data_IF_711119756338
#
_entry.id   IF_711119756338
#
_cell.length_a   1.000
_cell.length_b   1.000
_cell.length_c   1.000
_cell.angle_alpha   90.00
_cell.angle_beta   90.00
_cell.angle_gamma   90.00
#
_symmetry.space_group_name_H-M   'P 1'
#
loop_
_entity.id
_entity.type
_entity.pdbx_description
1 polymer ?
#
# COMPACT_ATOMS: atom_id res chain seq x y z
N UNK A 1 43.28 4.18 -31.53
CA UNK A 1 41.58 4.42 -31.59
C UNK A 1 41.37 2.76 -30.87
N UNK A 2 40.83 2.94 -30.02
CA UNK A 2 40.15 1.69 -29.23
C UNK A 2 38.88 1.80 -28.85
N UNK A 3 38.23 0.97 -29.71
CA UNK A 3 36.36 0.46 -29.51
C UNK A 3 36.00 -0.08 -28.35
N UNK A 4 35.71 0.29 -27.81
CA UNK A 4 35.37 0.15 -26.33
C UNK A 4 34.21 -0.54 -27.21
N UNK A 5 34.26 -1.95 -26.82
CA UNK A 5 32.92 -2.54 -27.04
C UNK A 5 31.97 -2.70 -25.91
N UNK A 6 31.09 -1.91 -25.79
CA UNK A 6 29.89 -2.25 -24.70
C UNK A 6 29.12 -3.53 -24.59
N UNK A 7 29.77 -4.71 -24.17
CA UNK A 7 29.18 -6.15 -24.44
C UNK A 7 28.23 -6.51 -22.55
N UNK A 8 27.31 -5.35 -23.53
CA UNK A 8 25.39 -5.80 -22.95
C UNK A 8 25.27 -6.97 -23.02
N UNK A 9 25.75 -8.19 -21.87
CA UNK A 9 25.65 -9.23 -21.67
C UNK A 9 24.11 -9.45 -21.36
N UNK A 10 23.57 -9.78 -22.74
CA UNK A 10 22.23 -10.11 -22.98
C UNK A 10 21.46 -11.34 -21.98
N UNK A 11 21.78 -10.56 -20.38
CA UNK A 11 21.39 -11.79 -19.20
C UNK A 11 19.77 -12.38 -19.90
N UNK A 12 19.51 -13.36 -20.30
CA UNK A 12 18.40 -14.23 -20.04
C UNK A 12 17.41 -13.95 -18.33
N UNK A 13 16.85 -13.20 -18.79
CA UNK A 13 15.64 -12.63 -17.34
C UNK A 13 15.09 -13.18 -17.03
N UNK A 14 14.10 -14.29 -16.26
CA UNK A 14 12.61 -14.96 -16.67
C UNK A 14 12.39 -14.84 -14.94
N UNK A 15 10.66 -14.80 -15.37
CA UNK A 15 10.17 -15.01 -14.10
C UNK A 15 9.55 -16.35 -14.49
N UNK A 16 9.93 -16.83 -13.14
CA UNK A 16 9.79 -18.66 -13.21
C UNK A 16 8.47 -18.92 -12.74
N UNK A 17 7.72 -18.08 -11.64
CA UNK A 17 6.65 -19.03 -11.04
C UNK A 17 6.00 -17.50 -10.43
N UNK A 18 4.78 -17.35 -10.10
CA UNK A 18 3.82 -16.48 -9.14
C UNK A 18 3.96 -17.22 -8.04
N UNK A 19 3.91 -16.27 -7.13
CA UNK A 19 3.62 -16.64 -5.84
C UNK A 19 1.98 -16.21 -5.10
N UNK A 20 2.00 -14.95 -5.43
CA UNK A 20 0.17 -14.40 -5.20
C UNK A 20 0.24 -13.23 -6.22
N UNK A 21 -1.06 -12.75 -5.88
CA UNK A 21 -1.46 -12.05 -7.17
C UNK A 21 -0.22 -10.59 -6.94
N UNK A 22 0.33 -10.19 -8.19
CA UNK A 22 1.45 -8.84 -8.43
C UNK A 22 3.17 -9.55 -7.32
N UNK A 23 2.67 -10.54 -6.88
CA UNK A 23 4.26 -11.74 -6.35
C UNK A 23 4.99 -12.42 -6.82
N UNK A 24 5.95 -12.42 -7.28
CA UNK A 24 6.68 -13.51 -8.26
C UNK A 24 8.14 -13.53 -7.67
N UNK A 25 8.69 -14.81 -8.31
CA UNK A 25 10.28 -14.79 -8.42
C UNK A 25 10.70 -14.88 -9.79
N UNK A 26 11.92 -14.23 -9.83
CA UNK A 26 12.58 -13.92 -11.02
C UNK A 26 13.94 -14.57 -11.04
N UNK A 27 14.30 -15.21 -11.78
CA UNK A 27 15.37 -16.35 -11.84
C UNK A 27 16.90 -15.15 -12.22
N UNK A 28 17.72 -14.60 -11.44
CA UNK A 28 19.23 -14.75 -11.98
C UNK A 28 20.15 -15.59 -12.27
N UNK A 29 21.23 -15.42 -12.93
CA UNK A 29 22.02 -16.25 -13.25
C UNK A 29 22.33 -17.47 -11.99
N UNK A 30 22.47 -16.96 -10.39
CA UNK A 30 22.95 -17.56 -9.85
C UNK A 30 21.91 -17.69 -8.78
N UNK A 31 20.86 -16.58 -8.27
CA UNK A 31 19.73 -16.52 -7.37
C UNK A 31 18.29 -16.31 -7.62
N UNK A 32 17.47 -16.80 -7.03
CA UNK A 32 16.00 -16.57 -7.06
C UNK A 32 15.96 -15.00 -6.16
N UNK A 33 15.31 -14.30 -6.48
CA UNK A 33 14.92 -12.86 -6.14
C UNK A 33 13.11 -12.86 -6.28
N UNK A 34 12.72 -12.52 -5.18
CA UNK A 34 11.24 -12.54 -4.99
C UNK A 34 10.63 -11.07 -5.22
N UNK A 35 9.66 -10.36 -6.30
CA UNK A 35 9.83 -9.11 -6.09
C UNK A 35 7.77 -8.95 -6.34
N UNK A 36 7.78 -7.86 -5.99
CA UNK A 36 6.39 -7.33 -6.25
C UNK A 36 5.88 -5.99 -7.38
N UNK A 37 4.58 -6.44 -7.24
CA UNK A 37 4.47 -4.99 -8.67
C UNK A 37 4.27 -3.76 -7.47
N UNK A 38 4.85 -2.59 -8.00
CA UNK A 38 4.78 -1.70 -7.61
C UNK A 38 3.35 -0.59 -7.69
N UNK A 39 3.01 -0.19 -6.66
CA UNK A 39 1.61 0.83 -7.12
C UNK A 39 0.23 0.30 -7.33
N UNK A 40 0.46 -1.01 -6.73
CA UNK A 40 -0.84 -1.76 -6.91
C UNK A 40 -0.68 -2.53 -5.75
N UNK A 41 -2.31 -3.31 -5.09
CA UNK A 41 -2.66 -3.97 -4.11
C UNK A 41 -3.70 -4.97 -4.48
N UNK A 42 -3.87 -6.14 -4.55
CA UNK A 42 -4.31 -7.20 -4.84
C UNK A 42 -5.06 -7.88 -3.56
N UNK A 43 -6.57 -8.38 -3.71
CA UNK A 43 -6.76 -9.33 -3.19
C UNK A 43 -6.12 -10.49 -2.38
N UNK A 44 -6.29 -10.72 -1.07
CA UNK A 44 -5.63 -11.33 -0.25
C UNK A 44 -6.23 -13.16 -0.44
N UNK A 45 -5.54 -14.07 0.10
CA UNK A 45 -6.04 -15.30 0.06
C UNK A 45 -7.47 -15.62 0.73
N UNK A 46 -7.77 -16.19 0.36
CA UNK A 46 -9.87 -16.33 0.67
C UNK A 46 -10.24 -15.26 0.32
N UNK A 47 -10.03 -13.79 -0.36
CA UNK A 47 -10.69 -12.66 -0.94
C UNK A 47 -11.41 -13.42 -2.25
N UNK A 48 -12.66 -12.34 -2.45
CA UNK A 48 -13.12 -12.92 -3.64
C UNK A 48 -12.23 -11.88 -4.99
N UNK A 49 -12.11 -12.01 -5.54
CA UNK A 49 -11.02 -12.03 -6.70
C UNK A 49 -9.57 -12.34 -7.10
N UNK A 50 -9.46 -13.32 -5.72
CA UNK A 50 -7.95 -13.78 -5.32
C UNK A 50 -7.63 -14.57 -6.53
N UNK A 51 -8.36 -15.52 -7.02
CA UNK A 51 -8.09 -16.58 -8.16
C UNK A 51 -7.78 -15.67 -9.42
N UNK A 52 -8.68 -14.88 -9.98
CA UNK A 52 -8.66 -14.06 -11.08
C UNK A 52 -7.58 -13.56 -10.77
N UNK A 53 -7.25 -13.00 -10.49
CA UNK A 53 -5.94 -11.69 -10.14
C UNK A 53 -4.86 -12.30 -10.07
N UNK A 54 -4.45 -14.04 -9.54
CA UNK A 54 -3.27 -14.66 -9.92
C UNK A 54 -3.02 -15.15 -11.19
N UNK A 55 -4.41 -15.61 -11.97
CA UNK A 55 -4.45 -16.18 -13.29
C UNK A 55 -3.96 -14.92 -14.06
N UNK A 56 -4.49 -13.50 -14.01
CA UNK A 56 -4.30 -12.39 -14.89
C UNK A 56 -2.81 -12.26 -14.09
N UNK A 57 -2.31 -12.00 -13.00
CA UNK A 57 -0.62 -11.80 -13.13
C UNK A 57 -0.26 -13.26 -13.48
N UNK A 58 0.07 -14.64 -13.48
CA UNK A 58 0.56 -15.63 -14.22
C UNK A 58 0.33 -14.96 -16.00
N UNK A 59 -0.62 -14.96 -16.45
CA UNK A 59 -0.83 -14.63 -17.93
C UNK A 59 -0.22 -13.72 -18.68
N UNK A 60 0.13 -12.29 -17.08
CA UNK A 60 1.05 -11.31 -17.73
C UNK A 60 2.30 -11.63 -17.61
N UNK A 61 2.84 -12.35 -16.92
CA UNK A 61 3.90 -12.35 -16.73
C UNK A 61 5.20 -13.39 -16.85
N UNK A 62 4.35 -14.62 -16.65
CA UNK A 62 5.03 -15.93 -17.44
C UNK A 62 5.20 -15.97 -18.46
N UNK A 63 6.23 -16.57 -19.36
CA UNK A 63 6.38 -16.53 -20.65
C UNK A 63 6.75 -15.50 -21.54
N UNK A 64 6.55 -14.42 -20.92
CA UNK A 64 6.98 -12.74 -21.31
C UNK A 64 7.95 -12.46 -21.08
N UNK A 65 8.94 -11.41 -21.81
CA UNK A 65 10.09 -10.75 -20.92
C UNK A 65 9.64 -9.35 -20.96
N UNK A 66 9.48 -9.27 -19.62
CA UNK A 66 8.87 -7.67 -19.49
C UNK A 66 10.20 -6.84 -19.08
N UNK A 67 10.22 -5.15 -19.33
CA UNK A 67 10.89 -4.62 -18.58
C UNK A 67 10.66 -4.15 -17.26
N UNK A 68 11.76 -4.76 -16.49
CA UNK A 68 11.73 -4.44 -14.45
C UNK A 68 12.64 -3.30 -14.61
N UNK A 69 12.12 -2.38 -13.57
CA UNK A 69 12.76 -1.35 -13.03
C UNK A 69 12.35 -1.25 -11.43
N UNK A 70 13.77 -1.48 -11.20
CA UNK A 70 13.43 -1.61 -9.36
C UNK A 70 13.30 0.40 -8.97
N UNK A 71 11.73 0.15 -8.16
CA UNK A 71 11.47 1.48 -7.36
C UNK A 71 11.99 1.37 -6.06
N UNK A 72 12.41 0.29 -5.37
CA UNK A 72 12.94 0.10 -3.61
C UNK A 72 13.31 -1.25 -3.78
N UNK A 73 14.48 -1.69 -3.27
CA UNK A 73 15.16 -2.65 -2.98
C UNK A 73 14.97 -3.61 -1.83
N UNK A 74 14.15 -3.31 -1.17
CA UNK A 74 13.69 -3.61 0.03
C UNK A 74 12.34 -3.28 0.85
N UNK A 75 10.98 -4.26 0.87
CA UNK A 75 9.89 -3.51 1.46
C UNK A 75 10.41 -3.97 2.95
N UNK A 76 9.01 -4.18 3.43
CA UNK A 76 8.81 -4.52 4.93
C UNK A 76 8.78 -6.00 4.99
N UNK A 77 8.96 -7.05 3.65
CA UNK A 77 8.65 -8.13 3.41
C UNK A 77 10.11 -8.58 2.79
N UNK A 78 10.53 -8.10 2.60
CA UNK A 78 12.23 -8.16 2.33
C UNK A 78 11.90 -8.26 0.83
N UNK A 79 11.02 -8.02 0.21
CA UNK A 79 10.83 -8.41 -1.49
C UNK A 79 11.48 -6.82 -2.34
N UNK A 80 11.90 -6.88 -3.47
CA UNK A 80 12.21 -5.76 -4.57
C UNK A 80 10.95 -5.46 -4.90
N UNK A 81 10.64 -4.22 -4.92
CA UNK A 81 9.40 -3.50 -5.46
C UNK A 81 9.79 -2.92 -6.92
N UNK A 82 8.61 -3.31 -7.17
CA UNK A 82 9.00 -3.12 -9.12
C UNK A 82 7.87 -2.68 -10.00
N UNK A 83 8.60 -1.64 -10.58
CA UNK A 83 7.75 -1.14 -11.84
C UNK A 83 8.06 -2.16 -13.39
N UNK A 84 6.49 -3.26 -13.59
CA UNK A 84 6.76 -3.49 -15.05
C UNK A 84 6.00 -3.25 -16.12
N UNK A 85 6.64 -3.17 -17.29
CA UNK A 85 6.18 -2.66 -18.55
C UNK A 85 6.22 -3.83 -19.77
N UNK A 86 5.09 -4.48 -20.03
CA UNK A 86 4.86 -5.37 -21.40
C UNK A 86 5.67 -4.90 -22.34
N UNK A 87 6.57 -5.78 -22.53
CA UNK A 87 7.62 -5.59 -23.52
C UNK A 87 6.52 -5.24 -25.44
N UNK A 88 6.01 -6.26 -25.40
CA UNK A 88 5.25 -6.38 -26.34
C UNK A 88 4.22 -4.47 -26.78
N UNK A 89 3.29 -4.22 -25.73
CA UNK A 89 2.57 -3.65 -26.14
C UNK A 89 2.82 -2.20 -25.19
N UNK A 90 3.87 -2.03 -24.57
CA UNK A 90 4.56 -1.09 -23.42
C UNK A 90 3.22 -0.90 -22.23
N UNK A 91 2.08 -1.70 -21.71
CA UNK A 91 1.42 -1.63 -21.42
C UNK A 91 1.88 -1.36 -19.77
N UNK A 92 1.59 -0.49 -18.27
CA UNK A 92 1.89 -1.02 -17.23
C UNK A 92 1.24 -2.02 -16.94
N UNK A 93 1.88 -3.29 -15.72
CA UNK A 93 1.60 -4.34 -15.23
C UNK A 93 -0.05 -3.78 -14.14
N UNK A 94 0.88 -2.74 -13.48
CA UNK A 94 -0.13 -2.63 -12.25
C UNK A 94 -1.47 -1.65 -12.94
N UNK A 95 -1.14 -0.94 -13.55
CA UNK A 95 -2.13 0.03 -14.38
C UNK A 95 -2.94 -0.79 -14.73
N UNK A 96 -2.87 -2.04 -15.95
CA UNK A 96 -3.55 -2.95 -16.24
C UNK A 96 -4.40 -3.64 -15.67
N UNK A 97 -3.71 -4.13 -14.26
CA UNK A 97 -4.49 -4.86 -13.23
C UNK A 97 -5.49 -4.16 -12.64
N UNK A 98 -5.27 -2.68 -12.24
CA UNK A 98 -6.41 -1.81 -11.60
C UNK A 98 -7.16 -2.02 -12.83
N UNK A 99 -6.85 -1.57 -13.89
CA UNK A 99 -7.97 -1.03 -14.56
C UNK A 99 -8.93 -2.01 -15.01
N UNK A 100 -8.24 -3.21 -14.90
CA UNK A 100 -9.58 -4.43 -15.37
C UNK A 100 -10.18 -4.83 -14.01
N UNK A 101 -10.06 -4.47 -12.63
CA UNK A 101 -10.17 -4.42 -11.16
C UNK A 101 -9.82 -6.10 -10.87
N UNK A 102 -8.81 -5.94 -10.83
CA UNK A 102 -8.22 -7.53 -10.41
C UNK A 102 -7.08 -7.04 -9.29
N UNK A 103 -7.27 -5.46 -9.10
CA UNK A 103 -6.24 -5.03 -7.87
C UNK A 103 -6.84 -3.64 -7.81
N UNK A 104 -6.15 -2.56 -6.89
CA UNK A 104 -6.94 -1.60 -6.15
C UNK A 104 -5.18 -0.44 -5.97
N UNK A 105 -5.62 0.83 -6.36
CA UNK A 105 -4.09 1.98 -6.16
C UNK A 105 -3.74 1.78 -4.93
N UNK A 106 -2.37 1.74 -5.01
CA UNK A 106 -1.60 1.48 -3.27
C UNK A 106 -1.20 3.42 -3.33
N UNK A 107 -2.25 4.17 -2.89
CA UNK A 107 -1.46 5.14 -2.67
C UNK A 107 -0.68 5.63 -2.06
N UNK A 108 0.49 4.57 -1.33
CA UNK A 108 1.50 5.14 -0.16
C UNK A 108 2.80 4.79 -1.34
N UNK A 109 2.75 4.53 -2.83
CA UNK A 109 3.80 4.24 -3.27
C UNK A 109 3.34 5.39 -4.52
N UNK A 110 2.50 5.69 -5.01
CA UNK A 110 2.94 6.37 -6.14
C UNK A 110 2.04 7.59 -6.18
N UNK A 111 1.51 8.59 -6.73
CA UNK A 111 1.15 9.74 -6.78
C UNK A 111 -0.26 9.62 -6.17
N UNK A 112 -1.26 10.19 -5.79
CA UNK A 112 -2.43 10.31 -5.12
C UNK A 112 -3.43 10.48 -6.31
N UNK A 113 -2.80 11.53 -7.22
CA UNK A 113 -3.79 12.45 -8.46
C UNK A 113 -2.76 11.53 -9.80
N UNK A 114 -2.34 10.54 -9.77
CA UNK A 114 -1.89 10.25 -10.97
C UNK A 114 -2.44 8.98 -12.01
N UNK A 115 -2.14 8.25 -13.08
CA UNK A 115 -2.94 7.77 -13.95
C UNK A 115 -3.50 6.08 -13.32
N UNK A 116 -2.30 5.96 -11.75
CA UNK A 116 -3.49 4.81 -11.08
C UNK A 116 -4.80 4.96 -10.75
N UNK A 117 -4.85 6.23 -9.97
CA UNK A 117 -6.22 6.96 -9.38
C UNK A 117 -7.19 6.92 -10.71
N UNK A 118 -6.40 7.06 -11.69
CA UNK A 118 -7.55 7.40 -13.14
C UNK A 118 -8.17 5.68 -13.24
N UNK A 119 -7.33 4.97 -13.20
CA UNK A 119 -7.45 3.03 -13.54
C UNK A 119 -8.16 3.50 -12.98
N UNK A 120 -8.27 3.45 -10.94
CA UNK A 120 -8.69 3.09 -10.52
C UNK A 120 -10.64 3.10 -10.27
N UNK A 121 -10.86 4.72 -10.70
CA UNK A 121 -11.81 4.88 -10.70
C UNK A 121 -12.68 4.90 -12.03
N UNK A 122 -11.74 4.48 -13.21
CA UNK A 122 -12.27 3.86 -14.61
C UNK A 122 -12.78 2.47 -14.17
N UNK A 123 -12.03 0.96 -13.08
CA UNK A 123 -12.36 0.10 -13.06
C UNK A 123 -14.01 0.11 -12.06
N UNK A 124 -13.81 1.22 -11.28
CA UNK A 124 -14.75 1.36 -10.46
C UNK A 124 -16.31 2.17 -11.05
N UNK A 125 -16.72 2.88 -12.12
CA UNK A 125 -17.27 3.09 -12.79
C UNK A 125 -17.93 2.27 -13.55
N UNK A 126 -16.92 0.89 -14.16
CA UNK A 126 -17.48 0.34 -14.96
C UNK A 126 -17.86 -1.24 -14.07
N UNK A 127 -17.84 -1.32 -12.59
CA UNK A 127 -18.05 -2.35 -12.15
C UNK A 127 -17.02 -3.40 -12.09
N UNK A 128 -15.67 -2.84 -12.92
CA UNK A 128 -14.94 -4.52 -13.10
C UNK A 128 -14.34 -5.27 -12.00
N UNK A 129 -14.40 -6.60 -12.37
CA UNK A 129 -13.76 -7.04 -11.32
C UNK A 129 -13.58 -7.15 -9.63
N UNK A 130 -13.09 -6.90 -8.94
CA UNK A 130 -13.42 -6.74 -7.69
C UNK A 130 -14.47 -5.22 -6.90
N UNK A 131 -14.65 -4.78 -7.97
CA UNK A 131 -15.62 -3.69 -8.08
C UNK A 131 -17.19 -4.24 -8.26
N UNK A 132 -16.81 -4.91 -8.94
CA UNK A 132 -18.41 -5.89 -9.19
C UNK A 132 -18.88 -6.60 -8.03
N UNK A 133 -18.49 -6.35 -6.95
CA UNK A 133 -19.04 -7.29 -5.51
C UNK A 133 -18.97 -6.04 -4.31
N UNK A 134 -19.42 -6.14 -3.09
CA UNK A 134 -19.67 -5.38 -2.26
C UNK A 134 -18.72 -5.67 -1.12
N UNK A 135 -17.66 -6.24 -1.46
CA UNK A 135 -16.77 -6.74 -0.60
C UNK A 135 -15.92 -6.03 -0.18
N UNK A 136 -15.74 -5.57 1.53
CA UNK A 136 -14.78 -4.58 1.76
C UNK A 136 -13.32 -4.91 1.77
N UNK A 137 -12.75 -4.29 0.95
CA UNK A 137 -10.87 -4.99 0.60
C UNK A 137 -10.27 -4.11 1.99
N UNK A 138 -10.39 -3.06 2.36
CA UNK A 138 -9.86 -2.22 3.06
C UNK A 138 -10.23 -2.21 4.49
N UNK A 139 -10.69 -3.53 5.32
CA UNK A 139 -10.81 -3.33 6.46
C UNK A 139 -9.71 -4.70 7.10
N UNK A 140 -9.48 -5.34 5.83
CA UNK A 140 -8.42 -6.49 6.48
C UNK A 140 -6.90 -6.06 6.73
N UNK A 141 -6.51 -4.66 6.23
CA UNK A 141 -5.42 -4.07 6.76
C UNK A 141 -5.06 -4.05 7.97
N UNK A 142 -6.21 -4.92 9.13
CA UNK A 142 -5.06 -4.93 10.01
C UNK A 142 -4.93 -6.70 10.80
N UNK A 143 -3.74 -7.02 10.43
CA UNK A 143 -3.20 -8.11 10.81
C UNK A 143 -2.80 -7.77 12.45
N UNK A 144 -3.11 -7.20 13.07
CA UNK A 144 -2.34 -6.87 14.53
C UNK A 144 -3.55 -6.80 15.37
N UNK A 145 -4.52 -7.52 15.73
CA UNK A 145 -5.52 -7.90 16.71
C UNK A 145 -4.33 -9.10 17.07
N UNK A 146 -2.97 -8.89 17.94
CA UNK A 146 -2.79 -10.46 18.29
C UNK A 146 -3.95 -10.58 19.42
N UNK A 147 -4.40 -11.53 19.26
CA UNK A 147 -5.57 -12.15 20.05
C UNK A 147 -4.89 -11.80 21.59
N UNK A 148 -5.87 -10.85 21.90
CA UNK A 148 -5.43 -10.65 23.69
C UNK A 148 -5.56 -12.04 24.37
N UNK A 149 -4.68 -11.84 25.37
CA UNK A 149 -4.01 -13.36 25.67
C UNK A 149 -5.76 -13.26 26.62
N UNK A 150 -5.97 -14.06 26.74
CA UNK A 150 -7.61 -14.54 27.45
C UNK A 150 -7.07 -15.10 29.07
N UNK A 151 -6.78 -14.12 29.86
CA UNK A 151 -6.86 -14.62 30.88
C UNK A 151 -7.78 -15.08 31.82
N UNK A 152 -8.64 -16.09 32.05
CA UNK A 152 -10.03 -16.49 32.78
C UNK A 152 -9.25 -15.99 34.32
N UNK A 153 -9.96 -14.84 34.76
CA UNK A 153 -9.76 -14.31 35.65
C UNK A 153 -9.83 -12.78 36.61
N UNK A 154 -9.91 -12.18 35.65
CA UNK A 154 -10.10 -10.65 36.07
C UNK A 154 -11.67 -9.88 35.60
N UNK A 155 -12.51 -10.34 35.91
CA UNK A 155 -14.00 -9.70 35.65
C UNK A 155 -13.85 -8.54 37.17
N UNK A 156 -13.96 -7.35 36.53
CA UNK A 156 -14.40 -6.17 37.26
C UNK A 156 -13.59 -5.37 37.79
N UNK A 157 -13.35 -4.47 36.90
CA UNK A 157 -13.34 -2.94 37.72
C UNK A 157 -12.45 -1.97 36.35
N UNK A 158 -13.23 -1.91 35.44
CA UNK A 158 -13.02 -1.20 34.21
C UNK A 158 -14.39 -0.44 33.80
N UNK A 159 -14.89 -0.11 34.58
CA UNK A 159 -16.02 1.10 34.86
C UNK A 159 -15.61 2.39 34.25
N UNK A 160 -15.85 3.26 33.53
CA UNK A 160 -15.52 4.69 32.95
C UNK A 160 -14.46 4.88 32.43
N UNK A 161 -13.90 4.50 31.26
CA UNK A 161 -13.02 5.03 30.31
C UNK A 161 -13.67 5.66 29.28
N UNK A 162 -14.16 7.28 29.84
CA UNK A 162 -14.39 8.11 29.14
C UNK A 162 -13.07 8.81 28.25
N UNK A 163 -12.96 8.86 26.76
CA UNK A 163 -11.78 8.96 26.12
C UNK A 163 -11.73 10.29 26.05
N UNK A 164 -10.89 10.62 27.08
CA UNK A 164 -10.33 11.87 27.11
C UNK A 164 -9.53 12.35 26.03
N UNK A 165 -10.43 13.69 25.49
CA UNK A 165 -9.95 14.08 24.22
C UNK A 165 -8.59 14.69 24.33
N UNK A 166 -7.40 14.11 23.88
CA UNK A 166 -6.23 14.72 24.35
C UNK A 166 -6.01 15.79 22.86
N UNK A 167 -5.30 16.85 23.58
CA UNK A 167 -4.84 17.83 22.24
C UNK A 167 -3.24 17.62 22.29
N UNK A 168 -2.79 18.34 21.33
CA UNK A 168 -1.50 18.21 20.76
C UNK A 168 -1.33 20.31 21.53
N UNK A 169 -0.51 20.63 22.62
CA UNK A 169 -0.08 21.85 22.77
C UNK A 169 1.45 21.93 22.32
N UNK A 170 1.43 23.09 21.52
CA UNK A 170 2.82 23.30 20.53
C UNK A 170 3.64 23.67 21.98
N UNK A 171 4.91 24.33 21.50
CA UNK A 171 5.57 24.95 22.32
C UNK A 171 5.42 26.46 22.72
N UNK A 172 4.69 26.70 21.33
CA UNK A 172 4.42 28.35 21.44
C UNK A 172 3.10 28.20 21.75
N UNK A 173 2.37 27.31 22.40
CA UNK A 173 1.47 27.42 23.39
C UNK A 173 0.42 27.60 22.31
N UNK A 174 -0.01 26.90 21.02
CA UNK A 174 -1.04 26.45 19.67
C UNK A 174 -1.44 25.18 20.40
N UNK A 175 -3.00 25.33 20.57
CA UNK A 175 -3.76 24.21 20.53
C UNK A 175 -4.42 23.59 19.27
N UNK A 176 -4.22 22.13 19.30
CA UNK A 176 -4.31 21.73 17.83
C UNK A 176 -5.52 20.07 18.65
N UNK A 177 -6.43 20.07 18.10
CA UNK A 177 -7.20 18.59 18.35
C UNK A 177 -7.21 17.24 17.11
N UNK A 178 -7.08 16.39 17.55
CA UNK A 178 -6.77 14.99 16.28
C UNK A 178 -7.56 15.51 15.20
N UNK A 179 -7.04 15.11 14.51
CA UNK A 179 -7.76 15.55 12.64
C UNK A 179 -7.06 16.85 12.51
N UNK A 180 -6.44 17.47 12.88
CA UNK A 180 -5.68 18.94 12.34
C UNK A 180 -4.69 18.66 12.02
N UNK A 181 -4.40 19.34 10.56
CA UNK A 181 -3.10 18.84 10.34
C UNK A 181 -1.66 19.30 10.68
N UNK A 182 -1.98 20.17 11.70
CA UNK A 182 -0.93 20.34 13.31
C UNK A 182 -0.80 19.48 14.08
N UNK A 183 -1.74 18.57 14.67
CA UNK A 183 -1.87 17.54 15.42
C UNK A 183 -0.73 16.96 15.74
N UNK A 184 -0.02 16.79 16.42
CA UNK A 184 1.69 16.43 16.35
C UNK A 184 2.31 16.40 16.18
N UNK A 185 2.76 17.78 15.23
CA UNK A 185 3.70 18.08 14.25
C UNK A 185 4.77 19.36 15.36
N UNK A 186 5.99 19.15 15.01
CA UNK A 186 7.14 19.77 15.47
C UNK A 186 6.92 19.30 17.35
N UNK A 187 7.43 20.63 18.11
CA UNK A 187 8.00 20.37 19.34
C UNK A 187 6.09 20.79 20.30
N UNK A 188 6.08 20.21 20.97
CA UNK A 188 5.00 19.84 21.86
C UNK A 188 4.63 18.77 22.72
N UNK A 189 3.73 18.96 23.37
CA UNK A 189 2.73 17.65 24.12
C UNK A 189 1.44 17.16 23.71
N UNK A 190 1.29 16.02 24.11
CA UNK A 190 -0.14 15.77 24.63
C UNK A 190 -0.61 16.04 25.87
N UNK A 191 -1.95 16.89 25.96
CA UNK A 191 -2.32 16.99 27.35
C UNK A 191 -3.95 17.12 27.09
N UNK A 192 -4.99 16.46 28.00
CA UNK A 192 -6.02 16.81 28.22
C UNK A 192 -6.74 17.71 28.77
N UNK A 193 -5.85 18.79 29.55
CA UNK A 193 -6.13 20.01 29.97
C UNK A 193 -5.08 21.27 29.54
N UNK A 194 -4.90 21.50 28.23
CA UNK A 194 -3.87 22.70 27.71
C UNK A 194 -4.86 23.90 27.69
N UNK A 195 -3.22 24.98 28.47
CA UNK A 195 -3.70 25.86 28.88
C UNK A 195 -3.03 27.07 27.87
N UNK A 196 -2.96 26.54 26.48
CA UNK A 196 -2.45 27.92 25.33
C UNK A 196 -3.52 28.61 24.52
N UNK A 197 -3.45 29.08 23.55
CA UNK A 197 -4.52 29.59 22.33
C UNK A 197 -4.99 28.19 21.79
N UNK A 198 -6.10 28.47 20.64
CA UNK A 198 -6.97 27.73 19.79
C UNK A 198 -6.34 27.96 18.62
N UNK A 199 -6.11 26.83 18.29
CA UNK A 199 -5.62 26.81 16.41
C UNK A 199 -6.52 27.73 15.44
N UNK A 200 -6.63 28.36 15.23
CA UNK A 200 -7.83 28.81 14.13
C UNK A 200 -8.04 28.03 13.22
N UNK A 201 -7.27 26.79 12.59
CA UNK A 201 -7.69 26.19 11.35
C UNK A 201 -8.70 24.87 12.25
N UNK A 202 -8.20 24.52 13.48
CA UNK A 202 -8.94 23.68 14.09
C UNK A 202 -10.17 23.98 14.89
N UNK A 203 -10.05 24.81 15.24
CA UNK A 203 -10.79 25.48 16.85
C UNK A 203 -9.91 25.29 17.99
N UNK A 204 -9.44 24.10 18.03
CA UNK A 204 -8.67 23.58 19.36
C UNK A 204 -9.82 23.23 20.15
N UNK A 205 -9.81 23.68 21.45
CA UNK A 205 -11.25 23.42 22.36
C UNK A 205 -12.51 23.81 22.00
N UNK A 206 -12.32 24.74 20.76
CA UNK A 206 -13.61 25.05 20.95
C UNK A 206 -14.26 25.50 19.50
N UNK A 207 -13.53 24.08 18.79
CA UNK A 207 -14.12 23.65 17.30
C UNK A 207 -15.70 23.17 17.60
N UNK A 208 -16.83 23.91 16.65
CA UNK A 208 -18.35 23.50 16.62
C UNK A 208 -18.33 22.49 16.03
#
# INVERSE_FOLDING_TARGET
>A
VADSENNQTNQKVEIVRVIKPGVFDFQTESYLVRMRAWGVEFPQRGQPGFQEAITFTEQSLLSTNPKIEIKQEFDIQNMKVVDITHSKNGLNFSREAITQGFGWHLEKETNRFGPFLLAQLKAKRLNSGIWANNFNYRQIESPTAMPKPSFPGMMNKMNNFVPTLSYWETSFGKIHRPGCSFYQRGRGKLTSKPQGTDCRICGGRNAK
#
